data_IF_721013606298
#
_entry.id   IF_721013606298
#
_cell.length_a   1.000
_cell.length_b   1.000
_cell.length_c   1.000
_cell.angle_alpha   90.00
_cell.angle_beta   90.00
_cell.angle_gamma   90.00
#
_symmetry.space_group_name_H-M   'P 1'
#
loop_
_entity.id
_entity.type
_entity.pdbx_description
1 polymer ?
#
# COMPACT_ATOMS: atom_id res chain seq x y z
N UNK A 1 0.91 20.57 40.46
CA UNK A 1 1.15 20.10 39.31
C UNK A 1 1.33 19.15 39.68
N UNK A 2 0.27 18.21 39.20
CA UNK A 2 0.54 17.01 39.29
C UNK A 2 -0.34 16.44 38.50
N UNK A 3 -0.14 16.29 37.22
CA UNK A 3 -1.13 15.25 36.59
C UNK A 3 -0.31 13.78 36.04
N UNK A 4 -0.94 13.08 36.78
CA UNK A 4 -0.61 11.86 37.44
C UNK A 4 0.17 11.10 36.04
N UNK A 5 1.50 10.54 36.66
CA UNK A 5 1.90 9.68 35.52
C UNK A 5 1.37 8.73 34.31
N UNK A 6 -0.13 8.20 35.20
CA UNK A 6 -0.98 7.35 34.31
C UNK A 6 -1.59 8.03 32.99
N UNK A 7 -1.55 9.47 33.26
CA UNK A 7 -2.54 9.94 31.62
C UNK A 7 -1.13 9.68 30.67
N UNK A 8 0.08 9.81 30.84
CA UNK A 8 0.79 10.09 30.06
C UNK A 8 1.42 8.41 29.52
N UNK A 9 1.16 7.37 29.44
CA UNK A 9 0.89 6.42 29.56
C UNK A 9 -0.42 5.79 28.45
N UNK A 10 -1.25 6.98 28.58
CA UNK A 10 -2.67 6.59 28.08
C UNK A 10 -2.46 7.51 26.72
N UNK A 11 -1.56 8.39 26.44
CA UNK A 11 -1.47 9.34 25.27
C UNK A 11 -0.21 8.50 24.60
N UNK A 12 0.71 8.52 25.75
CA UNK A 12 1.81 7.49 23.97
C UNK A 12 1.32 6.38 23.58
N UNK A 13 0.45 5.67 24.25
CA UNK A 13 -0.43 4.41 24.23
C UNK A 13 -1.44 4.75 22.50
N UNK A 14 -2.18 5.40 22.88
CA UNK A 14 -3.53 5.83 21.66
C UNK A 14 -2.44 6.70 20.94
N UNK A 15 -1.39 7.28 21.05
CA UNK A 15 -0.35 7.61 19.91
C UNK A 15 0.36 6.50 19.11
N UNK A 16 0.74 5.56 19.99
CA UNK A 16 1.14 4.50 19.08
C UNK A 16 0.21 3.76 18.69
N UNK A 17 -0.78 3.30 19.37
CA UNK A 17 -1.86 2.93 18.39
C UNK A 17 -2.24 3.27 16.91
N UNK A 18 -2.53 4.62 17.00
CA UNK A 18 -3.23 5.64 15.90
C UNK A 18 -1.74 5.79 14.76
N UNK A 19 -0.08 5.66 15.54
CA UNK A 19 0.84 5.38 14.42
C UNK A 19 0.72 4.55 14.01
N UNK A 20 -0.03 2.75 14.01
CA UNK A 20 -0.44 1.52 13.45
C UNK A 20 -1.43 1.65 12.59
N UNK A 21 -0.91 2.77 11.82
CA UNK A 21 -2.04 2.32 10.69
C UNK A 21 -1.15 3.57 9.71
N UNK A 22 -0.07 3.51 9.66
CA UNK A 22 0.67 4.03 8.38
C UNK A 22 0.68 3.53 7.29
N UNK A 23 -0.42 3.30 6.49
CA UNK A 23 -0.22 2.72 5.14
C UNK A 23 0.52 4.17 4.35
N UNK A 24 2.42 3.91 4.34
CA UNK A 24 2.87 4.67 3.84
C UNK A 24 2.58 4.84 2.72
N UNK A 25 1.76 5.71 2.03
CA UNK A 25 1.17 5.85 0.97
C UNK A 25 2.40 6.57 0.05
N UNK A 26 3.69 7.09 0.73
CA UNK A 26 4.59 7.51 -0.17
C UNK A 26 5.49 6.96 -0.87
N UNK A 27 5.58 5.15 -0.40
CA UNK A 27 6.12 4.29 -1.45
C UNK A 27 5.15 3.43 -1.84
N UNK A 28 4.03 3.63 -2.56
CA UNK A 28 3.18 2.81 -3.00
C UNK A 28 3.87 1.76 -3.76
N UNK A 29 3.96 0.63 -2.85
CA UNK A 29 4.62 -0.76 -3.50
C UNK A 29 3.92 -1.48 -4.01
N UNK A 30 4.29 -2.60 -5.11
CA UNK A 30 3.95 -3.80 -6.36
C UNK A 30 2.98 -4.47 -4.66
N UNK A 31 1.71 -4.45 -4.87
CA UNK A 31 0.33 -5.64 -3.86
C UNK A 31 0.43 -6.57 -5.16
N UNK A 32 0.67 -7.93 -4.75
CA UNK A 32 0.36 -9.24 -4.73
C UNK A 32 -0.69 -9.98 -4.25
N UNK A 33 -1.57 -10.50 -4.66
CA UNK A 33 -2.35 -10.70 -6.01
C UNK A 33 -3.07 -9.62 -6.16
N UNK A 34 -2.70 -8.62 -7.60
CA UNK A 34 -3.67 -7.59 -7.82
C UNK A 34 -4.68 -8.22 -8.96
N UNK A 35 -5.85 -7.71 -9.30
CA UNK A 35 -7.26 -8.18 -10.33
C UNK A 35 -6.96 -6.94 -11.20
N UNK A 36 -6.36 -7.67 -12.27
CA UNK A 36 -7.04 -6.47 -13.67
C UNK A 36 -7.28 -7.17 -14.54
N UNK A 37 -8.34 -6.44 -15.11
CA UNK A 37 -8.88 -6.94 -16.35
C UNK A 37 -9.82 -8.73 -15.55
N UNK A 38 -10.36 -8.44 -14.43
CA UNK A 38 -11.24 -9.91 -13.92
C UNK A 38 -9.87 -10.78 -14.00
N UNK A 39 -8.21 -10.40 -14.23
CA UNK A 39 -7.46 -12.28 -13.91
C UNK A 39 -6.90 -11.16 -12.49
N UNK A 40 -5.79 -12.47 -11.90
CA UNK A 40 -5.01 -12.23 -10.65
C UNK A 40 -3.75 -12.40 -11.20
N UNK A 41 -2.98 -11.65 -11.00
CA UNK A 41 -1.40 -11.50 -11.17
C UNK A 41 -0.89 -11.13 -9.96
N UNK A 42 -0.13 -12.26 -9.88
CA UNK A 42 1.26 -12.18 -8.47
C UNK A 42 2.11 -12.20 -8.96
N UNK A 43 2.66 -11.17 -9.67
CA UNK A 43 4.29 -10.85 -10.51
C UNK A 43 3.79 -9.78 -11.26
N UNK A 44 5.06 -9.28 -11.64
CA UNK A 44 5.08 -8.05 -13.06
C UNK A 44 4.14 -8.35 -14.41
N UNK A 45 3.34 -7.84 -14.49
CA UNK A 45 2.66 -8.18 -16.47
C UNK A 45 3.02 -6.94 -17.18
N UNK A 46 3.44 -7.79 -18.70
CA UNK A 46 3.22 -7.03 -19.71
C UNK A 46 1.62 -6.14 -20.32
N UNK A 47 0.85 -7.56 -19.71
CA UNK A 47 -0.53 -7.11 -20.44
C UNK A 47 -0.96 -6.14 -20.97
N UNK A 48 -1.77 -5.50 -21.55
CA UNK A 48 -1.86 -4.30 -22.07
C UNK A 48 -1.25 -2.85 -21.82
N UNK A 49 0.67 -3.58 -21.81
CA UNK A 49 1.61 -2.20 -22.23
C UNK A 49 1.72 -2.52 -23.46
N UNK A 50 1.52 -0.99 -24.37
CA UNK A 50 1.91 -0.89 -25.48
C UNK A 50 3.38 -0.95 -25.70
N UNK A 51 4.17 -0.85 -24.76
CA UNK A 51 5.97 -0.76 -24.93
C UNK A 51 6.33 -2.10 -24.62
N UNK A 52 5.84 -3.43 -24.02
CA UNK A 52 6.19 -4.41 -23.93
C UNK A 52 6.89 -4.16 -22.38
N UNK A 53 6.64 -2.76 -21.45
CA UNK A 53 7.39 -2.39 -19.94
C UNK A 53 6.52 -3.88 -19.40
N UNK A 54 7.16 -4.37 -18.42
CA UNK A 54 6.82 -5.08 -17.91
C UNK A 54 5.96 -4.05 -16.29
N UNK A 55 4.37 -4.02 -15.75
CA UNK A 55 4.44 -3.37 -14.83
C UNK A 55 3.65 -3.92 -13.71
N UNK A 56 3.17 -3.28 -12.50
CA UNK A 56 2.29 -4.15 -11.13
C UNK A 56 1.28 -3.75 -10.84
N UNK A 57 0.06 -3.58 -9.91
CA UNK A 57 -0.63 -2.68 -9.32
C UNK A 57 -0.05 -2.24 -7.95
N UNK A 58 -0.46 -1.21 -7.81
CA UNK A 58 -0.22 -0.62 -6.66
C UNK A 58 -1.12 -0.64 -5.16
N UNK A 59 -1.87 -1.33 -6.06
CA UNK A 59 -3.75 -1.75 -5.23
C UNK A 59 -3.73 -3.30 -5.75
N UNK A 60 -4.64 -3.31 -4.52
CA UNK A 60 -5.22 -5.14 -4.60
C UNK A 60 -6.03 -4.99 -6.08
N UNK A 61 -6.98 -4.19 -6.56
CA UNK A 61 -7.66 -4.14 -7.33
C UNK A 61 -7.32 -3.04 -8.78
N UNK A 62 -6.51 -2.76 -9.87
CA UNK A 62 -6.41 -2.18 -10.60
C UNK A 62 -7.64 -1.62 -11.17
N UNK A 63 -8.44 -2.39 -11.45
CA UNK A 63 -9.41 -2.34 -11.95
C UNK A 63 -10.60 -1.17 -11.63
N UNK A 64 -10.37 -1.06 -10.23
CA UNK A 64 -10.84 0.24 -9.46
C UNK A 64 -10.13 1.20 -8.96
N UNK A 65 -8.80 1.12 -8.89
CA UNK A 65 -7.88 2.14 -8.01
C UNK A 65 -7.22 2.84 -9.42
N UNK A 66 -6.97 2.03 -10.75
CA UNK A 66 -6.28 2.41 -11.78
C UNK A 66 -4.73 2.82 -11.44
N UNK A 67 -3.83 2.32 -10.18
CA UNK A 67 -2.81 2.81 -9.56
C UNK A 67 -1.80 1.46 -10.12
N UNK A 68 -0.71 2.19 -10.66
CA UNK A 68 0.46 0.71 -11.64
C UNK A 68 1.58 1.97 -11.20
N UNK A 69 2.83 0.99 -10.87
CA UNK A 69 4.07 1.11 -11.69
C UNK A 69 4.57 0.47 -12.60
N UNK A 70 6.10 0.96 -13.36
CA UNK A 70 6.79 0.37 -13.67
C UNK A 70 7.26 -0.93 -12.89
N UNK A 71 7.67 -2.01 -13.36
CA UNK A 71 8.78 -2.74 -12.41
C UNK A 71 9.93 -2.67 -13.62
N UNK A 72 10.89 -1.70 -12.62
CA UNK A 72 11.98 -1.57 -12.77
C UNK A 72 12.91 -2.66 -12.30
N UNK A 73 13.58 -3.62 -12.94
CA UNK A 73 14.43 -4.77 -12.32
C UNK A 73 15.54 -3.82 -11.24
#
# INVERSE_FOLDING_TARGET
>A
MVLNVGMFLMFTGAYVFLQVGHVNADRARCVFPFNYKNKLYDSCTSDGSFIRKAWCSVTANYDKDGAWKNCFD
#
